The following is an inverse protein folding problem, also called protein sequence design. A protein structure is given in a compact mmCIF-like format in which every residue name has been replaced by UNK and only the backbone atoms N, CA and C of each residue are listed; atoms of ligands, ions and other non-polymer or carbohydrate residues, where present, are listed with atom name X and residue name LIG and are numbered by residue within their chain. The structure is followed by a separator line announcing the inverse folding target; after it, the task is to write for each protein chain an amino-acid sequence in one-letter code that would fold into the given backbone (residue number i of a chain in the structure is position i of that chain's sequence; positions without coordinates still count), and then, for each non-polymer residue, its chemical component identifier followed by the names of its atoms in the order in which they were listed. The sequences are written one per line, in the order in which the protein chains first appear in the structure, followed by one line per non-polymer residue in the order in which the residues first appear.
data_IF_000288607065
#
_entry.id   IF_000288607065
#
_cell.length_a   1.000
_cell.length_b   1.000
_cell.length_c   1.000
_cell.angle_alpha   90.00
_cell.angle_beta   90.00
_cell.angle_gamma   90.00
#
_symmetry.space_group_name_H-M   'P 1'
#
loop_
_entity.id
_entity.type
_entity.pdbx_description
1 polymer ?
#
# COMPACT_ATOMS: atom_id res chain seq x y z
N UNK A 1 -19.35 17.99 3.59
CA UNK A 1 -18.13 18.41 3.75
C UNK A 1 -17.06 17.65 2.68
N UNK A 2 -17.03 18.04 1.52
CA UNK A 2 -15.85 17.88 0.61
C UNK A 2 -14.23 17.69 0.46
N UNK A 3 -13.91 16.67 0.89
CA UNK A 3 -12.64 16.46 0.93
C UNK A 3 -11.88 16.89 0.16
N UNK A 4 -11.00 17.68 0.11
CA UNK A 4 -10.14 18.78 -1.05
C UNK A 4 -9.03 17.21 -1.17
N UNK A 5 -8.72 16.77 -2.09
CA UNK A 5 -7.89 15.33 -2.34
C UNK A 5 -7.66 14.96 -4.40
N UNK A 6 -8.88 15.11 -4.84
CA UNK A 6 -9.07 15.01 -6.16
C UNK A 6 -9.52 15.78 -7.26
N UNK A 7 -7.67 16.52 -7.61
CA UNK A 7 -7.92 17.36 -9.16
C UNK A 7 -7.45 16.68 -9.73
N UNK A 8 -8.08 15.47 -10.61
CA UNK A 8 -7.13 14.80 -11.84
C UNK A 8 -8.12 16.22 -12.81
N UNK A 9 -6.47 15.75 -13.49
CA UNK A 9 -6.66 16.79 -15.00
C UNK A 9 -7.77 16.18 -15.93
N UNK A 10 -8.82 16.99 -16.90
CA UNK A 10 -9.51 16.17 -17.61
C UNK A 10 -9.02 16.16 -18.53
N UNK A 11 -8.81 15.54 -19.94
CA UNK A 11 -8.36 15.27 -21.25
C UNK A 11 -9.77 16.21 -21.95
N UNK A 12 -9.50 16.69 -23.23
CA UNK A 12 -9.84 17.47 -24.21
C UNK A 12 -11.14 17.09 -24.44
N UNK A 13 -11.90 15.67 -24.10
CA UNK A 13 -12.84 14.64 -23.91
C UNK A 13 -13.80 14.51 -22.94
N UNK A 14 -12.95 15.25 -21.83
CA UNK A 14 -13.67 15.25 -20.13
C UNK A 14 -13.29 14.37 -19.85
N UNK A 15 -12.53 13.38 -20.07
CA UNK A 15 -12.00 12.03 -19.28
C UNK A 15 -11.25 12.34 -18.34
N UNK A 16 -11.04 12.21 -16.86
CA UNK A 16 -10.46 12.50 -16.05
C UNK A 16 -8.93 11.02 -15.91
N UNK A 17 -7.84 12.22 -16.69
CA UNK A 17 -6.63 11.41 -16.65
C UNK A 17 -5.76 11.64 -15.34
N UNK A 18 -5.75 10.53 -14.50
CA UNK A 18 -5.07 10.23 -13.55
C UNK A 18 -3.24 9.87 -14.18
N UNK A 19 -2.68 11.27 -13.58
CA UNK A 19 -1.57 11.31 -13.49
C UNK A 19 -0.53 10.15 -12.38
N UNK A 20 -0.03 9.18 -13.67
CA UNK A 20 0.88 8.15 -12.70
C UNK A 20 1.61 8.95 -11.51
N UNK A 21 1.44 8.30 -10.73
CA UNK A 21 2.23 9.36 -9.52
C UNK A 21 3.32 8.12 -9.16
N UNK A 22 4.74 8.39 -8.74
CA UNK A 22 5.38 7.27 -8.61
C UNK A 22 6.29 7.24 -7.28
N UNK A 23 5.58 5.88 -6.70
CA UNK A 23 6.01 5.47 -5.46
C UNK A 23 7.12 5.26 -5.02
N UNK A 24 8.11 4.95 -6.23
CA UNK A 24 8.90 3.45 -5.91
C UNK A 24 9.93 4.03 -4.58
N UNK A 25 10.45 5.79 -4.48
CA UNK A 25 11.55 6.46 -3.59
C UNK A 25 10.89 5.96 -2.14
N UNK A 26 9.80 6.55 -2.11
CA UNK A 26 9.18 6.34 -0.72
C UNK A 26 8.53 4.92 -0.72
N UNK A 27 8.65 3.91 -1.26
CA UNK A 27 8.62 2.17 -0.93
C UNK A 27 9.81 2.16 -0.38
N UNK A 28 11.07 2.61 -1.27
CA UNK A 28 12.13 2.07 -1.15
C UNK A 28 12.93 2.31 0.47
N UNK A 29 12.71 3.30 0.54
CA UNK A 29 12.77 4.04 2.17
C UNK A 29 11.78 3.82 3.28
N UNK A 30 10.63 3.70 3.03
CA UNK A 30 9.40 3.44 4.04
C UNK A 30 9.28 1.91 4.33
N UNK A 31 9.31 0.88 3.26
CA UNK A 31 9.64 -0.36 3.35
C UNK A 31 10.43 -1.00 4.55
N UNK A 32 11.75 -0.96 4.54
CA UNK A 32 12.46 -1.70 5.02
C UNK A 32 12.15 -1.23 6.85
N UNK A 33 11.91 0.12 6.81
CA UNK A 33 11.89 0.63 7.96
C UNK A 33 10.41 0.19 8.91
N UNK A 34 9.57 -0.33 8.06
CA UNK A 34 7.95 -0.85 8.56
C UNK A 34 8.55 -2.25 8.76
N UNK A 35 9.70 -2.57 8.44
CA UNK A 35 9.90 -4.38 8.72
C UNK A 35 10.65 -4.46 9.80
N UNK A 36 11.35 -3.37 9.91
CA UNK A 36 12.37 -3.15 11.15
C UNK A 36 11.59 -3.65 12.46
N UNK A 37 10.16 -2.83 12.51
CA UNK A 37 9.24 -2.20 13.22
C UNK A 37 8.54 -3.70 13.33
N UNK A 38 8.06 -4.24 12.29
CA UNK A 38 7.71 -5.58 12.48
C UNK A 38 8.47 -6.19 12.98
N UNK A 39 9.89 -6.79 12.83
CA UNK A 39 10.77 -7.30 14.14
C UNK A 39 11.00 -7.04 15.30
N UNK A 40 10.86 -5.47 15.47
CA UNK A 40 10.41 -5.35 17.19
C UNK A 40 9.47 -5.15 17.93
N UNK A 41 8.30 -6.21 17.14
CA UNK A 41 6.72 -6.51 17.76
C UNK A 41 5.83 -5.96 17.48
N UNK A 42 5.84 -4.83 16.81
CA UNK A 42 5.52 -3.68 16.49
C UNK A 42 4.64 -3.62 14.90
N UNK A 43 4.33 -5.34 15.15
CA UNK A 43 3.96 -6.04 13.62
C UNK A 43 2.63 -5.10 13.56
N UNK A 44 1.68 -4.99 13.80
CA UNK A 44 0.16 -4.05 14.16
C UNK A 44 0.76 -3.00 13.20
N UNK A 45 1.26 -1.88 13.57
CA UNK A 45 1.59 -0.50 13.38
C UNK A 45 2.12 -0.63 12.08
N UNK A 46 3.00 -1.68 11.87
CA UNK A 46 3.93 -1.96 10.37
C UNK A 46 3.00 -2.16 9.47
N UNK A 47 1.79 -3.05 9.68
CA UNK A 47 1.05 -3.89 8.63
C UNK A 47 0.54 -2.19 8.17
N UNK A 48 -0.63 -1.25 9.51
CA UNK A 48 -1.18 -0.35 9.28
C UNK A 48 -0.79 0.90 8.57
N UNK A 49 0.63 1.29 8.60
CA UNK A 49 1.24 1.94 7.73
C UNK A 49 1.40 1.47 6.24
N UNK A 50 1.72 0.33 6.18
CA UNK A 50 2.03 -0.67 4.65
C UNK A 50 0.48 -0.46 4.10
N UNK A 51 -0.73 -0.47 4.70
CA UNK A 51 -1.61 -0.16 3.97
C UNK A 51 -2.68 0.84 3.90
N UNK A 52 -1.78 2.16 4.71
CA UNK A 52 -2.24 3.50 3.74
C UNK A 52 -1.04 3.82 2.76
N UNK A 53 0.12 3.12 2.97
CA UNK A 53 0.82 3.72 1.49
C UNK A 53 0.51 2.73 -0.03
N UNK A 54 -0.42 1.20 0.89
CA UNK A 54 -0.74 0.86 -0.68
C UNK A 54 -2.14 1.52 -1.11
N UNK A 55 -2.68 2.29 0.08
CA UNK A 55 -3.96 2.91 -0.53
C UNK A 55 -3.93 4.15 -1.74
N UNK A 56 -2.38 4.64 -1.20
CA UNK A 56 -1.83 5.97 -1.89
C UNK A 56 -1.64 5.18 -3.16
N UNK A 57 -0.05 4.28 -3.49
CA UNK A 57 -0.15 3.81 -4.56
C UNK A 57 -1.11 3.45 -5.67
N UNK A 58 -2.10 2.57 -5.37
CA UNK A 58 -3.05 2.46 -6.18
C UNK A 58 -4.48 3.47 -6.44
N UNK A 59 -4.32 4.70 -5.87
CA UNK A 59 -5.11 5.95 -5.91
C UNK A 59 -4.42 6.45 -7.34
N UNK A 60 -2.99 6.37 -7.22
CA UNK A 60 -1.81 7.31 -8.02
C UNK A 60 -1.24 6.15 -8.90
N UNK A 61 -2.15 5.18 -9.25
CA UNK A 61 -1.94 4.00 -10.32
C UNK A 61 -0.91 3.77 -10.13
N UNK A 62 0.12 3.33 -9.55
CA UNK A 62 1.16 2.92 -9.16
C UNK A 62 1.21 1.05 -8.90
N UNK A 63 1.02 0.68 -10.17
CA UNK A 63 1.22 -0.63 -9.69
C UNK A 63 1.93 -1.39 -9.14
N UNK A 64 3.13 -1.11 -9.71
CA UNK A 64 4.54 -1.65 -9.64
C UNK A 64 4.62 -1.41 -8.07
N UNK A 65 4.49 -0.25 -7.52
CA UNK A 65 4.58 -0.02 -5.89
C UNK A 65 3.69 -0.56 -5.36
N UNK A 66 2.52 -0.57 -5.57
CA UNK A 66 1.34 -1.42 -4.95
C UNK A 66 1.64 -2.95 -5.12
N UNK A 67 2.19 -3.39 -5.90
CA UNK A 67 2.86 -4.82 -5.83
C UNK A 67 3.75 -5.36 -4.89
N UNK A 68 4.77 -4.10 -4.68
CA UNK A 68 5.81 -4.28 -3.62
C UNK A 68 5.32 -4.50 -1.79
N UNK A 69 4.65 -3.39 -1.94
CA UNK A 69 3.94 -2.66 -0.48
C UNK A 69 2.81 -4.33 -0.10
N UNK A 70 2.59 -5.10 -0.85
CA UNK A 70 1.17 -6.08 -0.65
C UNK A 70 2.47 -7.06 -0.31
N UNK A 71 3.16 -7.29 -1.38
CA UNK A 71 4.82 -8.64 -0.47
C UNK A 71 5.24 -8.56 0.55
N UNK A 72 5.21 -7.08 0.72
CA UNK A 72 5.69 -6.80 2.22
C UNK A 72 5.21 -6.78 3.34
N UNK A 73 3.53 -6.89 3.32
CA UNK A 73 2.68 -7.18 4.62
C UNK A 73 2.68 -8.95 4.56
N UNK A 74 2.08 -9.17 3.73
CA UNK A 74 2.85 -10.83 3.22
C UNK A 74 4.12 -11.64 3.99
N UNK A 75 5.32 -10.94 4.14
CA UNK A 75 6.30 -11.22 4.61
C UNK A 75 6.64 -11.15 6.00
N UNK A 76 6.07 -9.44 6.36
CA UNK A 76 5.64 -9.23 7.87
C UNK A 76 5.05 -10.58 8.57
N UNK A 77 3.36 -10.78 8.01
CA UNK A 77 2.72 -11.83 8.43
C UNK A 77 3.39 -13.11 8.84
N UNK A 78 4.20 -13.22 8.29
CA UNK A 78 5.34 -14.63 7.85
C UNK A 78 6.15 -14.33 9.34
N UNK A 79 6.97 -13.81 8.85
CA UNK A 79 8.14 -13.66 10.25
C UNK A 79 7.84 -13.62 11.11
N UNK A 80 6.22 -12.86 12.21
CA UNK A 80 5.60 -12.86 12.74
C UNK A 80 5.20 -14.13 13.56
N UNK A 81 4.99 -15.43 12.50
CA UNK A 81 4.03 -16.46 12.62
C UNK A 81 2.47 -16.08 12.96
N UNK A 82 2.09 -14.95 12.78
CA UNK A 82 0.74 -15.18 12.86
C UNK A 82 -0.05 -15.43 11.44
N UNK A 83 -0.04 -17.06 11.36
CA UNK A 83 -1.12 -17.70 9.91
C UNK A 83 -2.39 -17.06 10.34
N UNK A 84 -2.65 -16.78 11.29
CA UNK A 84 -4.49 -15.99 11.28
C UNK A 84 -4.42 -14.93 10.60
N UNK A 85 -3.76 -13.76 10.78
CA UNK A 85 -3.68 -12.75 10.44
C UNK A 85 -3.16 -12.75 8.69
N UNK A 86 -2.11 -13.49 8.62
CA UNK A 86 -2.00 -14.05 7.15
C UNK A 86 -2.90 -14.04 6.37
N UNK A 87 -3.42 -15.06 6.70
CA UNK A 87 -4.56 -15.58 5.87
C UNK A 87 -5.90 -14.26 5.09
N UNK A 88 -6.11 -14.19 6.50
CA UNK A 88 -7.08 -12.78 6.92
C UNK A 88 -6.41 -11.70 5.32
N UNK A 89 -5.36 -11.01 5.81
CA UNK A 89 -4.54 -10.26 4.92
C UNK A 89 -4.52 -10.90 3.45
N UNK A 90 -4.28 -12.26 2.96
CA UNK A 90 -3.76 -12.61 1.44
C UNK A 90 -5.79 -12.26 1.04
N UNK A 91 -6.30 -13.14 1.59
CA UNK A 91 -7.96 -12.41 1.22
C UNK A 91 -8.62 -11.66 1.22
N UNK A 92 -7.96 -10.52 1.59
CA UNK A 92 -8.43 -9.09 1.72
C UNK A 92 -7.27 -8.35 0.58
N UNK A 93 -6.24 -8.73 0.38
CA UNK A 93 -5.76 -7.80 -0.41
C UNK A 93 -6.50 -8.92 -1.90
N UNK A 94 -6.33 -9.90 -2.18
CA UNK A 94 -7.07 -10.63 -3.18
C UNK A 94 -8.54 -9.69 -3.78
N UNK A 95 -8.74 -9.40 -2.88
CA UNK A 95 -10.32 -8.23 -2.82
C UNK A 95 -10.42 -7.45 -3.65
N UNK A 96 -9.04 -6.57 -3.50
CA UNK A 96 -8.98 -5.47 -3.37
C UNK A 96 -9.02 -4.80 -5.04
N UNK A 97 -8.61 -6.04 -6.56
CA UNK A 97 -8.22 -5.41 -7.13
C UNK A 97 -9.45 -5.79 -8.16
#
# INVERSE_FOLDING_TARGET
MTTIGDIGTLDASGKIIKMEVDYSTTCDDKIPVWKSWASEGKVQEAIDQLLALEKQTRTGADMVSTSRILVAIVQICYEAKNWSALNDHIVLLSKRR
#
